data_IF_839566190356
#
_entry.id   IF_839566190356
#
_cell.length_a   1.000
_cell.length_b   1.000
_cell.length_c   1.000
_cell.angle_alpha   90.00
_cell.angle_beta   90.00
_cell.angle_gamma   90.00
#
_symmetry.space_group_name_H-M   'P 1'
#
loop_
_entity.id
_entity.type
_entity.pdbx_description
1 polymer ?
#
# COMPACT_ATOMS: atom_id res chain seq x y z
N UNK A 1 8.71 17.36 57.92
CA UNK A 1 7.77 18.30 56.95
C UNK A 1 8.94 18.43 55.79
N UNK A 2 9.15 17.89 54.90
CA UNK A 2 10.30 18.17 53.73
C UNK A 2 10.21 18.47 53.05
N UNK A 3 10.61 19.41 52.82
CA UNK A 3 10.10 20.74 51.32
C UNK A 3 11.15 20.47 50.36
N UNK A 4 10.23 19.76 49.42
CA UNK A 4 11.08 19.02 47.83
C UNK A 4 11.11 20.46 47.13
N UNK A 5 12.59 20.79 47.02
CA UNK A 5 13.07 21.84 45.36
C UNK A 5 12.61 21.29 44.26
N UNK A 6 11.63 21.65 43.36
CA UNK A 6 11.31 21.30 42.21
C UNK A 6 12.82 22.01 41.68
N UNK A 7 13.46 21.16 40.44
CA UNK A 7 14.46 21.96 39.60
C UNK A 7 13.48 22.04 38.26
N UNK A 8 13.93 23.12 37.63
CA UNK A 8 13.48 23.05 36.05
C UNK A 8 14.43 22.96 35.47
N UNK A 9 13.76 22.10 34.87
CA UNK A 9 14.95 22.16 33.63
C UNK A 9 14.56 22.53 32.38
N UNK A 10 15.75 23.64 32.17
CA UNK A 10 15.47 24.05 30.78
C UNK A 10 16.60 23.66 29.83
N UNK A 11 15.29 23.49 28.81
CA UNK A 11 15.70 22.92 27.77
C UNK A 11 16.21 23.92 26.76
N UNK A 12 17.52 23.95 26.60
CA UNK A 12 18.18 24.72 25.20
C UNK A 12 17.33 25.15 23.86
N UNK A 13 17.59 25.65 23.46
CA UNK A 13 16.42 25.94 22.37
C UNK A 13 17.62 25.43 21.21
N UNK A 14 17.43 23.89 20.69
CA UNK A 14 18.39 23.23 19.55
C UNK A 14 18.25 24.38 18.17
N UNK A 15 19.44 24.73 17.87
CA UNK A 15 20.03 25.41 16.60
C UNK A 15 19.89 24.89 15.40
N UNK A 16 18.63 26.14 14.72
CA UNK A 16 18.03 25.12 13.06
C UNK A 16 19.40 25.22 12.60
N UNK A 17 20.26 25.42 12.17
CA UNK A 17 21.25 25.08 11.30
C UNK A 17 22.06 23.91 10.90
N UNK A 18 21.80 22.88 11.97
CA UNK A 18 22.51 21.40 11.32
C UNK A 18 21.14 20.75 11.01
N UNK A 19 19.95 20.69 10.55
CA UNK A 19 19.64 20.23 9.97
C UNK A 19 19.58 20.15 8.47
N UNK A 20 20.43 21.17 8.11
CA UNK A 20 20.41 21.25 6.49
C UNK A 20 21.26 20.57 5.77
N UNK A 21 22.51 20.58 6.78
CA UNK A 21 23.81 19.74 6.24
C UNK A 21 23.25 18.22 6.57
N UNK A 22 22.77 17.64 7.25
CA UNK A 22 22.54 16.39 8.20
C UNK A 22 21.37 15.59 6.94
N UNK A 23 20.53 16.44 6.33
CA UNK A 23 19.30 16.24 5.04
C UNK A 23 20.04 15.98 3.72
N UNK A 24 21.10 17.05 3.29
CA UNK A 24 21.82 16.76 2.17
C UNK A 24 22.37 15.92 1.67
N UNK A 25 23.10 15.01 3.27
CA UNK A 25 23.93 13.80 3.10
C UNK A 25 23.19 12.27 2.96
N UNK A 26 21.92 13.19 3.68
CA UNK A 26 21.18 11.54 3.15
C UNK A 26 20.32 11.28 2.17
N UNK A 27 20.67 12.35 1.75
CA UNK A 27 19.73 12.54 0.14
C UNK A 27 20.65 12.52 -0.94
N UNK A 28 21.62 12.02 -0.78
CA UNK A 28 23.06 11.72 -2.27
C UNK A 28 23.71 10.69 -1.63
N UNK A 29 23.06 9.34 -1.66
CA UNK A 29 23.81 7.94 -2.11
C UNK A 29 23.44 6.70 -1.84
N UNK A 30 22.17 6.67 -2.17
CA UNK A 30 21.81 5.32 -2.54
C UNK A 30 22.27 5.07 -3.75
N UNK A 31 23.34 3.84 -3.75
CA UNK A 31 24.15 3.85 -5.07
C UNK A 31 22.64 2.96 -5.91
N UNK A 32 23.26 3.40 -7.36
CA UNK A 32 22.68 3.20 -8.62
C UNK A 32 21.97 1.62 -8.43
N UNK A 33 20.48 1.54 -8.22
CA UNK A 33 19.65 0.05 -8.35
C UNK A 33 19.23 0.44 -9.98
N UNK A 34 20.14 -0.05 -10.90
CA UNK A 34 20.17 -0.45 -12.17
C UNK A 34 19.38 -1.17 -12.22
N UNK A 35 17.97 -1.19 -12.26
CA UNK A 35 16.84 -2.26 -13.03
C UNK A 35 17.52 -2.43 -14.56
N UNK A 36 17.55 -4.05 -14.42
CA UNK A 36 17.49 -4.58 -15.82
C UNK A 36 16.19 -5.10 -16.33
N UNK A 37 15.94 -4.43 -16.93
CA UNK A 37 15.06 -5.37 -18.12
C UNK A 37 14.06 -5.01 -18.58
N UNK A 38 13.05 -3.79 -17.29
CA UNK A 38 11.36 -4.03 -17.22
C UNK A 38 10.95 -3.06 -17.59
N UNK A 39 9.91 -2.37 -18.46
CA UNK A 39 9.11 -1.08 -18.32
C UNK A 39 8.03 -0.78 -17.22
N UNK A 40 8.95 -1.11 -16.14
CA UNK A 40 8.00 -0.62 -14.77
C UNK A 40 7.38 0.09 -14.58
N UNK A 41 5.88 0.20 -14.42
CA UNK A 41 5.73 1.54 -13.65
C UNK A 41 6.42 2.16 -12.37
N UNK A 42 7.29 2.68 -12.78
CA UNK A 42 7.91 3.12 -11.47
C UNK A 42 7.03 4.47 -11.23
N UNK A 43 5.75 4.15 -10.42
CA UNK A 43 4.71 5.48 -9.69
C UNK A 43 5.85 6.72 -9.64
N UNK A 44 7.09 6.55 -8.53
CA UNK A 44 7.85 7.69 -8.08
C UNK A 44 8.28 8.20 -9.15
N UNK A 45 8.68 7.76 -10.29
CA UNK A 45 9.84 8.59 -11.25
C UNK A 45 8.26 9.35 -11.97
N UNK A 46 7.24 8.86 -12.41
CA UNK A 46 5.87 9.81 -12.79
C UNK A 46 5.64 10.59 -12.04
N UNK A 47 5.41 10.86 -10.83
CA UNK A 47 5.18 11.87 -9.73
C UNK A 47 6.31 13.13 -9.58
N UNK A 48 5.77 14.09 -10.02
CA UNK A 48 6.62 15.65 -10.33
C UNK A 48 7.24 15.52 -8.83
N UNK A 49 8.50 16.37 -8.72
CA UNK A 49 9.33 16.88 -7.73
C UNK A 49 8.57 17.08 -6.30
N UNK A 50 7.74 17.59 -6.12
CA UNK A 50 7.00 18.25 -4.91
C UNK A 50 6.53 16.60 -4.62
N UNK A 51 5.37 16.09 -5.10
CA UNK A 51 4.81 14.80 -4.74
C UNK A 51 5.67 13.60 -4.24
N UNK A 52 6.91 13.18 -5.20
CA UNK A 52 7.95 12.29 -4.96
C UNK A 52 8.37 12.81 -3.36
N UNK A 53 8.57 14.11 -3.60
CA UNK A 53 9.51 14.35 -1.84
C UNK A 53 8.49 14.05 -0.99
N UNK A 54 7.12 14.29 -0.88
CA UNK A 54 5.71 14.14 -0.08
C UNK A 54 5.83 12.90 0.30
N UNK A 55 6.22 12.44 -0.73
CA UNK A 55 5.88 10.47 -0.41
C UNK A 55 7.48 10.30 0.21
N UNK A 56 8.56 10.70 -0.20
CA UNK A 56 9.83 10.13 0.58
C UNK A 56 9.55 10.33 1.72
N UNK A 57 9.35 11.90 2.50
CA UNK A 57 8.60 12.30 3.51
C UNK A 57 7.58 11.42 4.52
N UNK A 58 6.88 11.22 4.02
CA UNK A 58 5.93 9.95 4.60
C UNK A 58 6.76 8.29 4.78
N UNK A 59 7.11 8.15 3.64
CA UNK A 59 8.58 6.85 3.81
C UNK A 59 9.18 6.92 5.15
N UNK A 60 9.93 7.85 5.01
CA UNK A 60 11.14 8.14 6.21
C UNK A 60 10.33 7.92 7.50
N UNK A 61 9.25 8.43 7.86
CA UNK A 61 8.69 8.23 8.86
C UNK A 61 8.90 7.00 9.21
N UNK A 62 8.45 6.12 8.23
CA UNK A 62 7.79 4.42 8.45
C UNK A 62 9.28 3.60 8.07
N UNK A 63 10.15 4.10 7.79
CA UNK A 63 11.50 3.80 7.45
C UNK A 63 11.90 3.43 9.26
N UNK A 64 11.67 4.60 10.12
CA UNK A 64 12.04 4.43 11.58
C UNK A 64 11.81 3.03 12.03
N UNK A 65 10.94 2.14 11.73
CA UNK A 65 10.59 1.45 12.22
C UNK A 65 11.94 -0.07 12.20
N UNK A 66 11.94 -0.13 13.57
CA UNK A 66 13.21 -1.00 13.50
C UNK A 66 12.27 -2.80 13.10
N UNK A 67 13.18 -3.45 12.86
CA UNK A 67 12.79 -5.02 12.87
C UNK A 67 11.74 -5.34 11.75
N UNK A 68 11.24 -6.82 11.53
CA UNK A 68 10.43 -7.61 10.25
C UNK A 68 8.98 -6.66 10.53
N UNK A 69 8.52 -6.87 9.84
CA UNK A 69 7.15 -5.64 9.56
C UNK A 69 6.03 -6.81 8.55
N UNK A 70 4.68 -6.49 8.95
CA UNK A 70 3.91 -7.23 8.42
C UNK A 70 3.21 -6.04 7.99
N UNK A 71 3.11 -6.30 6.34
CA UNK A 71 2.37 -5.44 5.36
C UNK A 71 1.10 -6.26 5.18
N UNK A 72 -0.51 -5.79 5.42
CA UNK A 72 -1.63 -5.84 5.14
C UNK A 72 -2.40 -5.32 3.45
N UNK A 73 -1.51 -5.75 2.44
CA UNK A 73 -2.16 -4.89 1.19
C UNK A 73 -4.11 -5.28 1.08
N UNK A 74 -4.62 -4.46 0.64
CA UNK A 74 -6.31 -3.13 0.92
C UNK A 74 -6.66 -3.29 -0.18
N UNK A 75 -8.00 -3.47 -0.36
CA UNK A 75 -8.71 -2.75 -1.60
C UNK A 75 -8.83 -1.47 -1.18
N UNK A 76 -9.39 -0.14 -1.33
CA UNK A 76 -9.96 1.14 -0.80
C UNK A 76 -10.66 1.82 -1.91
N UNK A 77 -9.96 1.40 -3.16
CA UNK A 77 -10.83 2.39 -4.45
C UNK A 77 -11.20 1.76 -5.59
N UNK A 78 -10.69 0.31 -5.17
CA UNK A 78 -11.36 -0.57 -5.64
C UNK A 78 -11.42 -1.64 -5.35
N UNK A 79 -11.97 -3.18 -5.61
CA UNK A 79 -12.10 -4.23 -5.26
C UNK A 79 -13.56 -5.39 -4.87
N UNK A 80 -14.02 -6.44 -4.82
CA UNK A 80 -14.74 -6.42 -4.71
C UNK A 80 -15.96 -5.70 -4.86
N UNK A 81 -16.10 -4.99 -3.73
CA UNK A 81 -17.45 -3.94 -3.26
C UNK A 81 -17.37 -2.79 -3.91
N UNK A 82 -16.31 -2.33 -5.14
CA UNK A 82 -16.82 -2.11 -6.05
C UNK A 82 -17.45 -1.93 -7.29
N UNK A 83 -17.33 -3.52 -8.03
CA UNK A 83 -17.53 -3.90 -8.55
C UNK A 83 -19.20 -4.80 -8.19
N UNK A 84 -19.84 -4.79 -7.16
CA UNK A 84 -20.40 -5.39 -5.96
C UNK A 84 -21.91 -3.83 -6.31
N UNK A 85 -21.43 -2.68 -6.05
CA UNK A 85 -21.58 -1.41 -6.10
C UNK A 85 -22.22 -0.97 -7.80
N UNK A 86 -21.50 -0.77 -8.64
CA UNK A 86 -21.69 -1.06 -9.86
C UNK A 86 -22.91 -1.59 -10.42
N UNK A 87 -22.66 -3.31 -10.49
CA UNK A 87 -24.08 -3.57 -10.17
C UNK A 87 -25.16 -3.29 -9.73
N UNK A 88 -25.04 -3.32 -8.61
CA UNK A 88 -26.49 -2.91 -7.83
C UNK A 88 -26.62 -1.23 -8.54
N UNK A 89 -26.25 -0.60 -8.80
CA UNK A 89 -26.29 0.72 -9.28
C UNK A 89 -26.78 0.49 -10.84
N UNK A 90 -26.27 -0.41 -12.10
CA UNK A 90 -26.54 -0.57 -12.90
C UNK A 90 -25.10 0.27 -13.88
N UNK A 91 -24.55 0.88 -13.31
CA UNK A 91 -23.24 1.65 -13.60
C UNK A 91 -22.06 0.72 -14.16
N UNK A 92 -21.42 1.75 -14.87
CA UNK A 92 -20.27 1.12 -15.61
C UNK A 92 -18.86 1.20 -15.57
N UNK A 93 -18.79 2.31 -14.25
CA UNK A 93 -17.08 2.64 -13.78
C UNK A 93 -16.95 3.64 -12.63
N UNK A 94 -16.07 3.42 -12.24
CA UNK A 94 -15.66 4.17 -10.79
C UNK A 94 -16.53 5.87 -11.45
N UNK A 95 -15.81 6.28 -12.55
CA UNK A 95 -15.87 7.93 -12.87
C UNK A 95 -17.20 7.98 -13.34
N UNK A 96 -18.41 7.42 -13.45
CA UNK A 96 -19.87 7.12 -13.92
C UNK A 96 -20.24 7.09 -12.83
N UNK A 97 -19.89 6.51 -11.71
CA UNK A 97 -20.83 6.25 -10.24
C UNK A 97 -20.35 7.60 -9.87
N UNK A 98 -19.25 8.28 -9.71
CA UNK A 98 -18.73 9.59 -8.85
C UNK A 98 -19.69 10.73 -9.14
N UNK A 99 -19.97 11.00 -10.85
CA UNK A 99 -20.44 11.62 -11.89
C UNK A 99 -21.88 11.58 -11.29
N UNK A 100 -22.71 10.39 -11.34
CA UNK A 100 -24.13 10.47 -11.08
C UNK A 100 -24.31 10.63 -9.66
N UNK A 101 -23.71 9.87 -8.72
CA UNK A 101 -24.09 9.57 -7.25
C UNK A 101 -23.16 10.00 -6.39
N UNK A 102 -21.90 10.86 -7.23
CA UNK A 102 -21.01 12.19 -6.38
C UNK A 102 -20.43 11.34 -5.87
N UNK A 103 -18.98 12.16 -5.02
CA UNK A 103 -17.97 11.51 -4.72
C UNK A 103 -17.91 11.40 -3.35
N UNK A 104 -19.40 11.30 -2.42
CA UNK A 104 -19.71 11.58 -1.26
C UNK A 104 -20.43 9.80 -0.97
N UNK A 105 -21.15 9.40 -2.17
CA UNK A 105 -21.53 8.27 -2.07
C UNK A 105 -20.83 7.50 -2.16
N UNK A 106 -19.64 7.37 -3.37
CA UNK A 106 -18.69 6.55 -3.78
C UNK A 106 -17.95 6.04 -2.24
N UNK A 107 -17.69 7.22 -1.66
CA UNK A 107 -16.95 7.36 -0.50
C UNK A 107 -17.39 6.21 0.73
N UNK A 108 -18.44 6.92 0.95
CA UNK A 108 -19.84 6.35 1.67
C UNK A 108 -19.87 4.41 1.37
N UNK A 109 -20.22 4.27 0.15
CA UNK A 109 -20.14 2.92 -0.39
C UNK A 109 -19.23 1.84 -0.49
N UNK A 110 -18.10 2.01 -0.63
CA UNK A 110 -16.74 1.89 -1.39
C UNK A 110 -15.46 1.97 -0.48
N UNK A 111 -15.45 3.00 -0.59
CA UNK A 111 -13.76 3.65 0.44
C UNK A 111 -14.17 3.22 1.86
N UNK A 112 -15.21 3.45 2.51
CA UNK A 112 -15.09 3.35 3.74
C UNK A 112 -15.50 1.67 4.35
N UNK A 113 -16.22 1.26 3.79
CA UNK A 113 -16.68 -0.04 3.70
C UNK A 113 -15.29 -1.20 3.19
N UNK A 114 -14.51 -0.92 2.21
CA UNK A 114 -13.42 -1.09 2.24
C UNK A 114 -12.59 -1.06 3.13
N UNK A 115 -12.13 0.68 3.87
CA UNK A 115 -11.31 0.76 4.62
C UNK A 115 -11.63 -0.14 5.87
N UNK A 116 -12.58 0.00 6.35
CA UNK A 116 -13.56 -0.71 7.78
C UNK A 116 -13.18 -1.97 7.84
N UNK A 117 -13.20 -2.59 6.54
CA UNK A 117 -12.62 -4.21 6.54
C UNK A 117 -11.30 -4.16 6.76
N UNK A 118 -10.41 -3.43 6.03
CA UNK A 118 -9.05 -3.51 6.25
C UNK A 118 -8.57 -3.34 7.49
N UNK A 119 -9.06 -2.18 8.34
CA UNK A 119 -8.61 -2.04 9.59
C UNK A 119 -9.18 -3.16 10.39
N UNK A 120 -10.45 -3.67 10.24
CA UNK A 120 -10.32 -4.93 11.36
C UNK A 120 -9.78 -5.83 11.14
N UNK A 121 -9.53 -6.15 9.88
CA UNK A 121 -8.31 -7.28 9.31
C UNK A 121 -6.82 -7.27 9.72
N UNK A 122 -6.47 -5.99 9.92
CA UNK A 122 -5.16 -5.38 10.38
C UNK A 122 -4.97 -5.39 11.79
N UNK A 123 -6.02 -5.50 12.76
CA UNK A 123 -6.54 -5.45 14.03
C UNK A 123 -6.56 -6.90 14.04
N UNK A 124 -7.24 -8.02 13.58
CA UNK A 124 -7.30 -9.32 14.70
C UNK A 124 -6.35 -9.92 13.84
N UNK A 125 -5.13 -9.24 12.76
CA UNK A 125 -3.85 -9.86 12.58
C UNK A 125 -2.84 -9.53 13.77
N UNK A 126 -3.21 -8.39 14.12
CA UNK A 126 -1.93 -8.18 15.25
C UNK A 126 -2.01 -8.50 16.56
N UNK A 127 -3.29 -9.37 16.48
CA UNK A 127 -3.69 -10.06 17.77
C UNK A 127 -2.95 -11.33 17.92
N UNK A 128 -2.64 -11.82 16.31
CA UNK A 128 -2.68 -13.49 15.71
C UNK A 128 -0.90 -13.58 15.90
N UNK A 129 -0.12 -12.52 15.35
CA UNK A 129 1.41 -12.25 14.99
C UNK A 129 2.30 -11.16 15.93
N UNK A 130 3.19 -12.08 16.53
CA UNK A 130 4.37 -11.29 17.10
C UNK A 130 5.47 -10.41 16.52
N UNK A 131 5.21 -9.78 14.89
CA UNK A 131 5.66 -8.28 14.89
C UNK A 131 4.35 -7.67 14.23
N UNK A 132 4.94 -6.38 14.28
CA UNK A 132 3.93 -4.75 13.98
C UNK A 132 3.44 -5.34 12.66
N UNK A 133 1.99 -4.52 13.00
CA UNK A 133 1.45 -4.59 11.49
C UNK A 133 1.10 -3.04 10.89
N UNK A 134 1.65 -2.76 9.55
CA UNK A 134 1.19 -1.65 9.27
C UNK A 134 0.07 -1.93 8.12
N UNK A 135 -0.68 -0.51 8.55
CA UNK A 135 -2.36 -0.70 7.79
C UNK A 135 -2.39 0.52 7.19
N UNK A 136 -2.39 0.48 5.54
CA UNK A 136 -2.54 1.32 4.85
C UNK A 136 -3.57 2.19 5.02
N UNK A 137 -5.11 1.44 4.61
CA UNK A 137 -6.11 2.17 5.19
C UNK A 137 -6.52 3.17 6.39
N UNK A 138 -5.58 3.43 7.06
CA UNK A 138 -5.51 4.28 8.16
C UNK A 138 -4.47 5.36 8.31
N UNK A 139 -3.53 5.83 6.67
CA UNK A 139 -3.49 7.27 6.53
C UNK A 139 -3.97 7.68 5.38
N UNK A 140 -4.47 8.78 6.14
CA UNK A 140 -5.21 9.09 5.11
C UNK A 140 -4.42 11.04 4.70
N UNK A 141 -3.89 10.92 3.98
CA UNK A 141 -3.62 12.13 3.26
C UNK A 141 -3.55 13.34 2.41
N UNK A 142 -4.17 14.48 2.85
CA UNK A 142 -5.02 15.64 1.73
C UNK A 142 -4.03 15.65 0.84
N UNK A 143 -4.46 15.72 -0.55
CA UNK A 143 -4.00 16.02 -1.57
C UNK A 143 -2.94 14.37 -1.30
N UNK A 144 -2.60 13.61 -1.14
CA UNK A 144 -2.14 12.51 -2.04
C UNK A 144 -2.67 11.71 -3.34
N UNK A 145 -2.46 11.75 -4.71
CA UNK A 145 -3.27 11.00 -5.24
C UNK A 145 -3.13 9.34 -5.20
N UNK A 146 -4.03 8.71 -5.99
CA UNK A 146 -3.69 7.40 -6.35
C UNK A 146 -2.32 6.74 -6.22
N UNK A 147 -1.88 7.40 -6.98
CA UNK A 147 -0.36 7.32 -7.68
C UNK A 147 0.70 7.71 -6.50
N UNK A 148 0.18 8.86 -5.60
CA UNK A 148 0.96 8.95 -4.51
C UNK A 148 0.90 7.69 -3.48
N UNK A 149 -0.33 7.29 -3.28
CA UNK A 149 -0.66 6.06 -2.32
C UNK A 149 -0.01 4.80 -2.85
N UNK A 150 -0.07 4.61 -4.23
CA UNK A 150 1.03 3.52 -4.73
C UNK A 150 2.33 3.12 -4.66
N UNK A 151 2.72 4.60 -4.81
CA UNK A 151 4.57 4.95 -4.74
C UNK A 151 4.76 5.04 -3.47
N UNK A 152 4.34 5.04 -2.60
CA UNK A 152 4.79 4.56 -1.29
C UNK A 152 4.52 3.59 -0.61
N UNK A 153 3.65 2.90 -0.41
CA UNK A 153 3.24 1.57 -0.28
C UNK A 153 4.14 0.53 -1.21
N UNK A 154 4.22 0.58 -2.41
CA UNK A 154 4.88 0.02 -3.48
C UNK A 154 7.02 0.33 -2.70
N UNK A 155 7.18 1.06 -2.23
CA UNK A 155 8.15 1.15 -1.43
C UNK A 155 8.48 0.52 0.05
N UNK A 156 7.31 1.11 0.69
CA UNK A 156 7.37 -0.37 1.67
C UNK A 156 6.89 -1.62 1.40
N UNK A 157 6.53 -2.12 0.71
CA UNK A 157 6.39 -4.00 0.49
C UNK A 157 8.28 -4.22 -0.11
N UNK A 158 8.65 -3.24 -0.89
CA UNK A 158 10.20 -3.73 -1.16
C UNK A 158 10.66 -3.34 -0.25
N UNK A 159 11.09 -3.21 0.56
CA UNK A 159 12.02 -2.10 1.78
C UNK A 159 12.05 -2.71 2.88
N UNK A 160 10.70 -2.52 3.27
CA UNK A 160 10.39 -2.87 4.62
C UNK A 160 9.41 -3.64 5.22
N UNK A 161 8.76 -4.32 4.15
CA UNK A 161 7.65 -5.71 4.57
C UNK A 161 8.59 -6.75 4.43
N UNK A 162 8.60 -7.66 5.43
CA UNK A 162 8.79 -9.14 5.55
C UNK A 162 7.64 -9.97 5.51
N UNK A 163 6.76 -9.68 5.90
CA UNK A 163 5.53 -10.43 5.69
C UNK A 163 4.34 -9.73 5.10
N UNK A 164 3.62 -9.98 3.85
CA UNK A 164 2.38 -9.57 3.11
C UNK A 164 1.47 -10.35 3.42
N UNK A 165 0.33 -10.22 4.10
CA UNK A 165 -1.02 -10.77 4.79
C UNK A 165 -2.23 -9.95 4.17
N UNK A 166 -2.75 -10.92 2.78
CA UNK A 166 -3.12 -10.69 1.85
C UNK A 166 -4.98 -11.20 2.49
N UNK A 167 -5.61 -9.90 2.63
CA UNK A 167 -7.28 -10.01 3.03
C UNK A 167 -7.93 -11.16 1.65
N UNK A 168 -9.24 -11.25 2.28
CA UNK A 168 -10.70 -12.23 1.44
C UNK A 168 -10.29 -10.98 0.48
N UNK A 169 -10.89 -11.26 -0.72
CA UNK A 169 -10.70 -11.17 -2.43
C UNK A 169 -9.82 -9.82 -2.49
N UNK A 170 -8.62 -9.60 -2.03
CA UNK A 170 -7.81 -9.03 -2.35
C UNK A 170 -7.53 -8.82 -4.11
N UNK A 171 -7.56 -10.22 -4.67
CA UNK A 171 -7.82 -10.26 -6.07
C UNK A 171 -8.31 -8.94 -7.36
N UNK A 172 -9.00 -8.54 -6.40
CA UNK A 172 -10.00 -7.56 -6.89
C UNK A 172 -9.74 -6.53 -6.98
N UNK A 173 -8.98 -5.95 -6.35
CA UNK A 173 -8.06 -5.03 -5.77
C UNK A 173 -6.85 -4.51 -6.93
N UNK A 174 -7.03 -3.62 -7.56
CA UNK A 174 -5.70 -2.87 -7.79
C UNK A 174 -4.24 -2.57 -7.78
N UNK A 175 -4.92 -2.27 -6.47
CA UNK A 175 -3.69 -1.63 -5.22
C UNK A 175 -3.18 -3.08 -4.72
N UNK A 176 -3.81 -4.39 -4.05
CA UNK A 176 -3.49 -5.07 -3.50
C UNK A 176 -3.25 -6.19 -4.28
N UNK A 177 -3.35 -6.22 -5.28
CA UNK A 177 -2.72 -7.00 -6.60
C UNK A 177 -1.31 -6.90 -7.31
N UNK A 178 -1.25 -5.25 -7.65
CA UNK A 178 -0.01 -5.11 -7.84
C UNK A 178 1.31 -4.85 -6.38
N UNK A 179 1.11 -4.91 -4.83
CA UNK A 179 1.48 -4.98 -4.08
C UNK A 179 1.54 -6.68 -3.72
N UNK A 180 1.25 -7.50 -4.20
CA UNK A 180 1.43 -8.64 -4.52
C UNK A 180 2.39 -9.08 -5.32
N UNK A 181 2.06 -8.46 -6.66
CA UNK A 181 3.16 -8.93 -7.43
C UNK A 181 4.67 -8.13 -7.48
N UNK A 182 3.99 -7.17 -6.59
CA UNK A 182 5.62 -6.61 -5.77
C UNK A 182 6.62 -7.26 -5.14
N UNK A 183 5.47 -8.09 -4.42
CA UNK A 183 6.41 -8.71 -3.06
C UNK A 183 6.99 -10.42 -3.98
N UNK A 184 5.81 -10.99 -4.75
CA UNK A 184 6.60 -11.58 -5.96
C UNK A 184 8.15 -11.19 -6.33
N UNK A 185 7.89 -10.44 -6.80
CA UNK A 185 8.90 -9.96 -7.44
C UNK A 185 10.34 -10.06 -6.54
N UNK A 186 10.14 -9.31 -5.69
CA UNK A 186 11.15 -9.19 -4.05
C UNK A 186 11.44 -10.67 -3.42
N UNK A 187 10.54 -11.68 -3.85
CA UNK A 187 11.01 -12.99 -3.49
C UNK A 187 12.16 -13.32 -4.70
N UNK A 188 11.73 -13.02 -5.84
CA UNK A 188 12.51 -13.43 -7.17
C UNK A 188 14.30 -12.66 -7.14
N UNK A 189 14.16 -11.40 -6.35
CA UNK A 189 15.13 -10.55 -6.38
C UNK A 189 15.92 -11.60 -5.28
N UNK A 190 15.84 -12.23 -4.49
CA UNK A 190 16.29 -12.89 -3.74
C UNK A 190 15.89 -12.42 -2.15
N UNK A 191 14.83 -11.95 -1.74
CA UNK A 191 14.58 -11.11 -0.87
C UNK A 191 13.69 -12.21 -0.10
N UNK A 192 13.87 -12.14 1.21
CA UNK A 192 12.60 -13.19 2.38
C UNK A 192 11.33 -12.62 2.46
N UNK A 193 10.86 -12.14 2.04
CA UNK A 193 9.56 -11.83 2.05
C UNK A 193 8.68 -13.30 1.58
N UNK A 194 7.79 -13.20 2.97
CA UNK A 194 6.42 -14.27 2.55
C UNK A 194 5.20 -13.69 2.41
N UNK A 195 4.12 -14.27 2.25
CA UNK A 195 3.01 -14.12 1.72
C UNK A 195 2.13 -14.68 1.78
N UNK A 196 1.49 -14.61 2.92
CA UNK A 196 -0.19 -15.21 3.40
C UNK A 196 -1.58 -14.93 3.14
N UNK A 197 -2.25 -15.80 3.06
CA UNK A 197 -3.85 -15.56 3.16
C UNK A 197 -4.38 -15.15 4.26
N UNK A 198 -5.36 -14.90 4.58
CA UNK A 198 -5.96 -14.44 5.82
C UNK A 198 -6.19 -15.47 6.84
N UNK A 199 -6.26 -16.78 6.04
CA UNK A 199 -6.05 -17.97 7.16
C UNK A 199 -4.47 -18.28 7.47
N UNK A 200 -3.53 -17.75 7.40
CA UNK A 200 -2.17 -18.04 7.17
C UNK A 200 -1.56 -18.66 5.97
N UNK A 201 -2.10 -18.92 5.38
CA UNK A 201 -1.51 -20.18 4.50
C UNK A 201 -0.54 -19.61 3.02
N UNK A 202 0.66 -19.48 2.86
CA UNK A 202 1.30 -18.97 1.99
C UNK A 202 0.96 -19.20 0.53
N UNK A 203 0.85 -18.11 -0.10
CA UNK A 203 0.33 -17.58 -1.45
C UNK A 203 1.15 -17.55 -2.55
N UNK A 204 1.54 -19.28 -3.28
CA UNK A 204 2.65 -19.16 -3.63
C UNK A 204 2.34 -18.80 -5.57
N UNK A 205 3.13 -17.97 -5.78
CA UNK A 205 3.07 -17.49 -7.35
C UNK A 205 2.07 -17.74 -8.20
N UNK A 206 1.60 -19.08 -8.57
CA UNK A 206 1.26 -19.88 -9.22
C UNK A 206 -0.48 -19.73 -8.74
N UNK A 207 -0.52 -19.82 -6.89
CA UNK A 207 -1.95 -19.66 -6.31
C UNK A 207 -2.43 -18.34 -6.75
N UNK A 208 -1.40 -17.12 -6.85
CA UNK A 208 -1.87 -15.84 -6.59
C UNK A 208 -1.99 -15.48 -8.08
N UNK A 209 -1.37 -15.92 -9.21
CA UNK A 209 -1.86 -15.71 -10.48
C UNK A 209 -2.61 -16.42 -10.71
N UNK A 210 -3.79 -17.81 -10.38
CA UNK A 210 -4.78 -18.10 -10.89
C UNK A 210 -6.01 -17.28 -10.04
N UNK A 211 -5.93 -16.66 -9.10
CA UNK A 211 -6.76 -15.93 -8.22
C UNK A 211 -6.70 -14.58 -8.86
N UNK A 212 -5.58 -14.10 -9.05
CA UNK A 212 -6.32 -12.69 -9.51
C UNK A 212 -6.97 -13.10 -11.52
N UNK A 213 -6.08 -13.90 -12.11
CA UNK A 213 -7.04 -14.60 -13.20
C UNK A 213 -8.14 -14.69 -13.32
N UNK A 214 -8.42 -15.73 -12.22
CA UNK A 214 -10.03 -15.38 -11.90
C UNK A 214 -11.16 -14.49 -11.64
N UNK A 215 -10.37 -13.65 -10.57
CA UNK A 215 -11.29 -12.24 -10.67
C UNK A 215 -11.19 -11.48 -11.75
N UNK A 216 -10.11 -11.64 -12.29
CA UNK A 216 -10.59 -10.53 -13.68
C UNK A 216 -11.63 -11.05 -15.03
N UNK A 217 -11.27 -12.63 -14.83
CA UNK A 217 -12.48 -13.28 -15.78
C UNK A 217 -14.07 -12.80 -15.19
N UNK A 218 -13.72 -12.82 -13.82
CA UNK A 218 -15.19 -12.62 -13.64
C UNK A 218 -15.29 -11.20 -13.91
N UNK A 219 -14.75 -10.19 -13.37
CA UNK A 219 -15.06 -8.44 -13.72
C UNK A 219 -15.49 -8.52 -15.10
N UNK A 220 -14.52 -9.07 -15.84
CA UNK A 220 -14.93 -9.14 -17.71
C UNK A 220 -15.95 -9.87 -18.05
N UNK A 221 -16.77 -10.57 -17.25
CA UNK A 221 -17.89 -11.55 -17.62
C UNK A 221 -19.12 -10.18 -17.23
N UNK A 222 -19.00 -9.46 -16.27
CA UNK A 222 -19.85 -8.51 -15.81
C UNK A 222 -19.97 -6.87 -16.14
N UNK A 223 -18.98 -6.98 -17.87
CA UNK A 223 -18.67 -6.11 -18.03
C UNK A 223 -17.65 -5.01 -17.92
N UNK A 224 -17.21 -5.29 -16.46
CA UNK A 224 -16.45 -4.38 -16.54
C UNK A 224 -14.76 -4.51 -17.25
N UNK A 225 -13.55 -3.14 -16.82
CA UNK A 225 -12.79 -3.57 -16.81
C UNK A 225 -11.64 -3.46 -16.06
N UNK A 226 -10.56 -3.86 -15.99
CA UNK A 226 -9.76 -3.98 -14.75
C UNK A 226 -8.37 -4.70 -15.65
N UNK A 227 -7.34 -2.64 -16.58
CA UNK A 227 -6.23 -3.23 -16.84
C UNK A 227 -4.70 -3.28 -15.98
N UNK A 228 -5.31 -2.95 -14.79
CA UNK A 228 -4.06 -2.96 -13.82
C UNK A 228 -4.05 -4.67 -13.28
N UNK A 229 -5.13 -5.17 -13.17
CA UNK A 229 -4.83 -6.80 -13.18
C UNK A 229 -4.28 -7.13 -14.21
N UNK A 230 -4.78 -7.14 -15.48
CA UNK A 230 -4.38 -7.67 -16.52
C UNK A 230 -2.49 -7.64 -16.82
N UNK A 231 -2.10 -6.29 -16.38
CA UNK A 231 -0.64 -6.29 -16.08
C UNK A 231 -0.13 -7.07 -14.95
N UNK A 232 -0.77 -7.27 -14.03
CA UNK A 232 -0.17 -7.79 -12.85
C UNK A 232 0.00 -9.67 -13.40
N UNK A 233 -1.01 -9.91 -13.90
CA UNK A 233 -0.59 -11.08 -14.46
C UNK A 233 0.24 -11.47 -15.69
N UNK A 234 0.04 -10.45 -16.16
CA UNK A 234 1.45 -10.22 -17.38
C UNK A 234 2.86 -10.71 -16.47
N UNK A 235 3.15 -9.42 -15.53
CA UNK A 235 4.13 -9.48 -14.58
C UNK A 235 4.65 -10.74 -14.29
N UNK A 236 3.79 -11.99 -13.63
CA UNK A 236 3.85 -12.99 -12.59
C UNK A 236 4.15 -14.04 -14.15
N UNK A 237 3.85 -13.90 -14.97
CA UNK A 237 4.03 -15.24 -15.59
C UNK A 237 5.09 -15.02 -16.63
N UNK A 238 6.21 -14.40 -16.33
CA UNK A 238 7.52 -13.63 -17.04
C UNK A 238 8.62 -14.00 -15.66
#
# INVERSE_FOLDING_TARGET
MVKQKKRACRIRPYKKKAKKQLYNKIIINHPNIRMRGGKEMDYLQALTNKERQRVLDCYSGIETIIGPMAYTPMSVTSGRVLYEELEKTGLKSREEYEEKLGKRAFYDNVIRVNSERGINFAQELAKRIDIPVLCPAKLISSGFSEEMYMALWLQVVSRKAAELHMMPDWEYSNGAAEEYTRGIRRQKEGYDIRIYDNQGYEIPIDRGCRLITRALKEINSRGYKAPRLEKCIESLTF
#
